data_IF_436077805733
#
_entry.id   IF_436077805733
#
_cell.length_a   1.000
_cell.length_b   1.000
_cell.length_c   1.000
_cell.angle_alpha   90.00
_cell.angle_beta   90.00
_cell.angle_gamma   90.00
#
_symmetry.space_group_name_H-M   'P 1'
#
loop_
_entity.id
_entity.type
_entity.pdbx_description
1 polymer ?
#
# COMPACT_ATOMS: atom_id res chain seq x y z
N UNK A 1 3.34 22.96 -3.74
CA UNK A 1 1.91 22.84 -4.12
C UNK A 1 2.21 21.12 -4.47
N UNK A 2 2.17 20.73 -3.63
CA UNK A 2 2.70 19.26 -3.79
C UNK A 2 1.29 18.14 -3.86
N UNK A 3 1.27 17.54 -5.18
CA UNK A 3 -0.39 16.75 -5.70
C UNK A 3 -0.34 15.55 -4.83
N UNK A 4 -1.14 16.38 -3.53
CA UNK A 4 -1.94 15.22 -2.95
C UNK A 4 -2.85 14.07 -3.08
N UNK A 5 -2.54 13.60 -4.61
CA UNK A 5 -3.21 12.68 -5.03
C UNK A 5 -2.81 11.54 -5.51
N UNK A 6 -1.24 11.91 -5.50
CA UNK A 6 -0.30 10.34 -6.23
C UNK A 6 0.20 9.82 -5.26
N UNK A 7 0.66 10.50 -4.23
CA UNK A 7 1.36 10.07 -3.23
C UNK A 7 0.28 8.59 -1.42
N UNK A 8 -1.19 9.25 -2.02
CA UNK A 8 -1.99 8.68 -0.61
C UNK A 8 -2.42 7.22 -0.94
N UNK A 9 -1.99 7.09 -2.65
CA UNK A 9 -2.90 5.97 -2.96
C UNK A 9 -2.22 5.39 -3.91
N UNK A 10 -1.14 4.46 -4.18
CA UNK A 10 -1.10 3.14 -5.06
C UNK A 10 -1.69 1.98 -5.20
N UNK A 11 -1.86 1.76 -7.00
CA UNK A 11 -2.17 0.60 -7.54
C UNK A 11 -1.62 -0.45 -7.49
N UNK A 12 -2.07 -1.78 -6.98
CA UNK A 12 -1.39 -2.78 -7.24
C UNK A 12 -1.62 -3.76 -8.82
N UNK A 13 -0.85 -4.04 -9.02
CA UNK A 13 -1.27 -5.10 -10.75
C UNK A 13 -0.55 -6.08 -10.52
N UNK A 14 0.34 -6.25 -9.74
CA UNK A 14 0.98 -7.79 -9.67
C UNK A 14 0.08 -8.68 -9.17
N UNK A 15 -0.77 -8.39 -8.36
CA UNK A 15 -1.52 -9.31 -7.79
C UNK A 15 -2.54 -9.62 -8.88
N UNK A 16 -3.09 -11.30 -8.92
CA UNK A 16 -4.37 -11.27 -9.41
C UNK A 16 -5.39 -11.12 -8.35
N UNK A 17 -5.95 -10.32 -7.70
CA UNK A 17 -6.88 -9.63 -6.73
C UNK A 17 -7.90 -9.66 -7.92
N UNK A 18 -9.04 -10.12 -7.24
CA UNK A 18 -10.54 -10.33 -8.03
C UNK A 18 -11.28 -9.43 -8.26
N UNK A 19 -10.19 -7.84 -8.34
CA UNK A 19 -10.61 -7.04 -8.56
C UNK A 19 -9.20 -5.46 -8.39
N UNK A 20 -9.51 -4.89 -9.07
CA UNK A 20 -8.27 -3.68 -9.16
C UNK A 20 -8.57 -2.77 -8.11
N UNK A 21 -7.34 -3.39 -7.49
CA UNK A 21 -7.33 -2.34 -6.02
C UNK A 21 -5.94 -1.62 -5.48
N UNK A 22 -6.39 -0.68 -4.74
CA UNK A 22 -4.99 0.40 -4.08
C UNK A 22 -4.80 0.32 -2.58
N UNK A 23 -3.64 0.51 -2.71
CA UNK A 23 -2.64 0.61 -1.09
C UNK A 23 -3.39 2.08 -0.85
N UNK A 24 -4.02 2.24 0.42
CA UNK A 24 -4.51 3.35 0.92
C UNK A 24 -3.42 3.90 2.28
N UNK A 25 -2.26 4.53 1.45
CA UNK A 25 -0.88 4.52 2.78
C UNK A 25 -1.51 5.19 3.85
N UNK A 26 -2.13 6.37 3.69
CA UNK A 26 -2.49 7.36 4.96
C UNK A 26 -3.53 6.17 6.13
N UNK A 27 -3.88 5.20 5.87
CA UNK A 27 -4.58 4.53 6.75
C UNK A 27 -4.00 3.07 7.10
N UNK A 28 -2.87 3.69 8.04
CA UNK A 28 -1.98 2.60 8.71
C UNK A 28 -2.70 1.80 9.97
N UNK A 29 -2.99 0.97 10.38
CA UNK A 29 -3.52 -0.46 11.20
C UNK A 29 -2.69 -1.01 11.80
N UNK A 30 -2.55 -0.71 13.53
CA UNK A 30 -1.73 -2.19 14.32
C UNK A 30 -2.67 -2.77 14.12
N UNK A 31 -2.63 -4.10 14.15
CA UNK A 31 -3.55 -5.08 14.22
C UNK A 31 -2.85 -6.89 15.03
N UNK A 32 -3.62 -7.19 16.02
CA UNK A 32 -3.16 -8.49 16.56
C UNK A 32 -2.97 -9.17 14.94
N UNK A 33 -1.82 -10.22 15.23
CA UNK A 33 -1.82 -11.38 14.05
C UNK A 33 -3.01 -12.85 14.13
N UNK A 34 -3.55 -12.67 15.33
CA UNK A 34 -5.13 -13.19 14.96
C UNK A 34 -5.90 -12.56 13.96
N UNK A 35 -6.02 -11.07 13.62
CA UNK A 35 -6.94 -10.77 13.00
C UNK A 35 -6.65 -10.86 11.50
N UNK A 36 -5.61 -11.61 11.09
CA UNK A 36 -4.93 -11.57 9.82
C UNK A 36 -5.31 -13.15 9.30
N UNK A 37 -5.99 -12.80 8.25
CA UNK A 37 -6.53 -13.76 7.40
C UNK A 37 -5.48 -14.99 6.44
N UNK A 38 -6.34 -15.20 5.92
CA UNK A 38 -5.06 -16.11 5.11
C UNK A 38 -4.44 -15.32 3.76
N UNK A 39 -3.18 -15.43 3.50
CA UNK A 39 -2.68 -15.01 2.27
C UNK A 39 -3.22 -15.42 1.09
N UNK A 40 -3.79 -13.90 0.48
CA UNK A 40 -4.31 -13.60 -1.15
C UNK A 40 -3.37 -13.34 -1.64
N UNK A 41 -2.28 -13.45 -1.87
CA UNK A 41 -1.07 -13.15 -2.87
C UNK A 41 0.07 -12.81 -2.41
N UNK A 42 0.75 -12.63 -3.35
CA UNK A 42 2.00 -11.08 -3.10
C UNK A 42 2.05 -10.29 -3.88
N UNK A 43 2.62 -8.73 -3.62
CA UNK A 43 3.01 -8.04 -4.45
C UNK A 43 4.65 -7.77 -5.15
N UNK A 44 4.81 -7.19 -6.24
CA UNK A 44 6.18 -6.95 -6.50
C UNK A 44 7.09 -6.08 -5.85
N UNK A 45 8.54 -6.24 -5.70
CA UNK A 45 9.32 -5.56 -5.04
C UNK A 45 9.17 -3.79 -5.24
N UNK A 46 9.13 -4.05 -6.71
CA UNK A 46 9.00 -2.36 -7.50
C UNK A 46 7.83 -1.71 -6.56
N UNK A 47 6.33 -2.55 -6.31
CA UNK A 47 5.35 -1.62 -5.93
C UNK A 47 5.86 -1.64 -4.18
N UNK A 48 6.34 -2.63 -3.47
CA UNK A 48 6.49 -1.86 -2.02
C UNK A 48 7.86 -0.89 -1.94
N UNK A 49 8.59 -0.98 -2.61
CA UNK A 49 9.68 0.56 -3.12
C UNK A 49 8.29 1.93 -3.05
N UNK A 50 7.27 1.71 -4.05
CA UNK A 50 6.73 2.66 -4.07
C UNK A 50 5.98 2.71 -3.05
N UNK A 51 4.94 1.87 -2.22
CA UNK A 51 4.41 1.84 -1.03
C UNK A 51 5.64 2.86 0.02
N UNK A 52 6.45 2.24 0.49
CA UNK A 52 7.90 3.24 1.50
C UNK A 52 8.22 4.42 0.80
N UNK A 53 8.23 4.52 -0.39
CA UNK A 53 7.91 6.19 -0.99
C UNK A 53 7.25 7.16 -0.58
N UNK A 54 5.71 6.44 -0.68
CA UNK A 54 4.78 7.03 -0.14
C UNK A 54 4.68 7.38 0.92
N UNK A 55 4.72 6.47 2.42
CA UNK A 55 4.90 6.44 3.46
C UNK A 55 6.20 7.52 4.00
N UNK A 56 7.31 7.61 3.48
CA UNK A 56 8.17 8.30 3.75
C UNK A 56 7.70 9.62 3.83
N UNK A 57 6.77 10.32 2.14
CA UNK A 57 6.46 11.46 2.24
C UNK A 57 5.41 12.04 3.31
N UNK A 58 4.68 11.20 4.04
CA UNK A 58 3.55 11.39 4.50
C UNK A 58 4.46 11.66 6.16
N UNK A 59 5.56 10.36 6.27
CA UNK A 59 6.27 11.30 7.58
C UNK A 59 7.08 12.17 7.56
N UNK A 60 7.22 12.76 6.84
CA UNK A 60 8.54 14.12 5.98
C UNK A 60 9.22 13.69 6.14
N UNK A 61 10.13 11.93 6.01
CA UNK A 61 11.39 11.05 6.34
C UNK A 61 12.02 11.58 5.21
#
# INVERSE_FOLDING_TARGET
MASIGFYCVTCIDSKKLPKKSWVKISQIRTLSTERIGNKIGEVSIEEIEKVLEGLNEILGV
#
